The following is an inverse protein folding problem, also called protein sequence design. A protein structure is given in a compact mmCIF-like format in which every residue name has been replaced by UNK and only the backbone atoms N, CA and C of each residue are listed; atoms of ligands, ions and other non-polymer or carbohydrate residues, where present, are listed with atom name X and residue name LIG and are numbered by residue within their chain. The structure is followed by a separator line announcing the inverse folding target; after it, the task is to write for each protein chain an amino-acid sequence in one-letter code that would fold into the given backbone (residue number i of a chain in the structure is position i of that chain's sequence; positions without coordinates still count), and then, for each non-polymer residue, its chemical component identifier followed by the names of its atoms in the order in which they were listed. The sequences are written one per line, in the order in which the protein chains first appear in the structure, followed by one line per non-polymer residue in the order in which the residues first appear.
data_IF_499322653335
#
_entry.id   IF_499322653335
#
_cell.length_a   1.000
_cell.length_b   1.000
_cell.length_c   1.000
_cell.angle_alpha   90.00
_cell.angle_beta   90.00
_cell.angle_gamma   90.00
#
_symmetry.space_group_name_H-M   'P 1'
#
loop_
_entity.id
_entity.type
_entity.pdbx_description
1 polymer ?
2 polymer ?
3 water ?
#
# COMPACT_ATOMS: atom_id res chain seq x y z
N UNK A 6 17.69 -1.15 2.30
CA UNK A 6 17.77 -0.69 0.91
C UNK A 6 17.15 0.69 0.75
N UNK A 7 16.13 0.99 1.56
CA UNK A 7 15.48 2.29 1.50
C UNK A 7 16.28 3.27 2.32
N UNK A 8 16.72 4.34 1.69
CA UNK A 8 17.57 5.27 2.40
C UNK A 8 16.77 6.29 3.20
N UNK A 9 17.46 6.87 4.18
CA UNK A 9 16.90 7.92 5.01
C UNK A 9 16.50 9.13 4.18
N UNK A 10 17.37 9.53 3.24
CA UNK A 10 17.04 10.70 2.44
C UNK A 10 15.81 10.47 1.58
N UNK A 11 15.66 9.26 1.02
CA UNK A 11 14.48 8.96 0.23
C UNK A 11 13.22 8.99 1.11
N UNK A 12 13.33 8.50 2.35
CA UNK A 12 12.19 8.52 3.27
C UNK A 12 11.86 9.94 3.70
N UNK A 13 12.88 10.75 4.00
CA UNK A 13 12.65 12.13 4.39
C UNK A 13 11.95 12.89 3.27
N UNK A 14 12.38 12.67 2.01
CA UNK A 14 11.74 13.36 0.89
C UNK A 14 10.29 12.91 0.75
N UNK A 15 10.03 11.63 0.92
CA UNK A 15 8.66 11.14 0.81
C UNK A 15 7.80 11.69 1.95
N UNK A 16 8.39 11.78 3.14
CA UNK A 16 7.65 12.31 4.28
C UNK A 16 7.31 13.79 4.06
N UNK A 17 8.24 14.55 3.47
CA UNK A 17 7.96 15.95 3.22
C UNK A 17 6.81 16.11 2.24
N UNK A 18 6.77 15.26 1.21
CA UNK A 18 5.68 15.31 0.25
C UNK A 18 4.37 14.89 0.91
N UNK A 19 4.42 13.88 1.78
CA UNK A 19 3.21 13.48 2.49
C UNK A 19 2.71 14.64 3.34
N UNK A 20 3.63 15.33 4.04
CA UNK A 20 3.23 16.48 4.86
C UNK A 20 2.64 17.58 4.00
N UNK A 21 3.23 17.81 2.83
CA UNK A 21 2.73 18.88 1.97
C UNK A 21 1.33 18.55 1.48
N UNK A 22 1.13 17.33 0.99
CA UNK A 22 -0.20 16.92 0.55
C UNK A 22 -1.19 17.00 1.70
N UNK A 23 -0.75 16.64 2.91
CA UNK A 23 -1.62 16.72 4.08
C UNK A 23 -1.98 18.16 4.38
N UNK A 24 -0.99 19.06 4.31
CA UNK A 24 -1.31 20.47 4.58
C UNK A 24 -2.30 20.99 3.55
N UNK A 25 -2.19 20.55 2.30
CA UNK A 25 -3.16 20.98 1.30
C UNK A 25 -4.57 20.55 1.70
N UNK A 26 -4.71 19.33 2.23
CA UNK A 26 -6.01 18.82 2.65
C UNK A 26 -6.54 19.56 3.86
N UNK A 27 -5.69 19.77 4.86
CA UNK A 27 -6.15 20.46 6.06
C UNK A 27 -6.76 21.81 5.71
N UNK A 28 -6.14 22.51 4.76
CA UNK A 28 -6.61 23.82 4.33
C UNK A 28 -7.81 23.75 3.40
N UNK A 29 -7.83 22.76 2.49
CA UNK A 29 -8.87 22.66 1.47
C UNK A 29 -10.12 21.90 1.86
N UNK A 30 -10.01 20.88 2.71
CA UNK A 30 -11.18 20.07 3.05
C UNK A 30 -12.33 20.89 3.63
N UNK A 31 -13.56 20.60 3.20
CA UNK A 31 -14.72 21.35 3.67
C UNK A 31 -14.84 21.30 5.18
N UNK A 32 -15.50 22.30 5.77
CA UNK A 32 -15.65 22.34 7.22
C UNK A 32 -16.50 21.18 7.71
N UNK A 33 -16.37 20.82 8.99
CA UNK A 33 -17.17 19.70 9.52
C UNK A 33 -18.64 20.06 9.69
N UNK A 34 -19.49 19.03 9.58
CA UNK A 34 -20.94 19.21 9.70
C UNK A 34 -21.34 20.03 10.93
N UNK A 35 -20.66 19.80 12.06
CA UNK A 35 -20.96 20.53 13.29
C UNK A 35 -19.68 20.60 14.12
N UNK A 36 -19.66 21.53 15.08
CA UNK A 36 -18.49 21.68 15.94
C UNK A 36 -18.24 20.46 16.83
N UNK A 37 -19.19 19.52 16.91
CA UNK A 37 -19.00 18.33 17.74
C UNK A 37 -17.96 17.36 17.16
N UNK A 38 -17.39 17.67 16.01
CA UNK A 38 -16.39 16.82 15.40
C UNK A 38 -15.01 17.08 16.00
N UNK A 39 -14.16 16.06 15.99
CA UNK A 39 -12.78 16.22 16.44
C UNK A 39 -12.04 16.86 15.28
N UNK A 40 -11.11 17.77 15.57
CA UNK A 40 -10.45 18.50 14.50
C UNK A 40 -9.29 17.78 13.79
N UNK A 41 -9.30 17.91 12.47
CA UNK A 41 -8.27 17.39 11.60
C UNK A 41 -6.90 17.85 12.10
N UNK A 42 -5.86 17.09 11.79
CA UNK A 42 -4.54 17.48 12.25
C UNK A 42 -3.49 16.58 11.62
N UNK A 43 -2.27 17.09 11.56
CA UNK A 43 -1.09 16.36 11.11
C UNK A 43 -0.27 16.21 12.38
N UNK A 44 -0.01 14.97 12.78
CA UNK A 44 0.71 14.73 14.03
C UNK A 44 2.18 14.35 13.84
N UNK A 45 2.74 14.61 12.65
CA UNK A 45 4.12 14.30 12.25
C UNK A 45 4.22 12.88 11.67
N UNK A 46 3.22 12.04 11.92
CA UNK A 46 3.26 10.69 11.40
C UNK A 46 2.16 10.45 10.37
N UNK A 47 0.94 10.81 10.72
CA UNK A 47 -0.20 10.63 9.85
C UNK A 47 -1.02 11.91 9.79
N UNK A 48 -1.79 12.00 8.71
CA UNK A 48 -2.69 13.12 8.42
C UNK A 48 -4.09 12.69 8.84
N UNK A 49 -4.64 13.34 9.82
CA UNK A 49 -5.97 12.94 10.32
C UNK A 49 -7.03 13.91 9.85
N UNK A 50 -8.15 13.40 9.36
CA UNK A 50 -9.27 14.25 8.96
C UNK A 50 -10.10 14.54 10.21
N UNK A 51 -11.14 15.36 10.04
CA UNK A 51 -12.03 15.66 11.14
C UNK A 51 -12.72 14.34 11.50
N UNK A 52 -13.04 14.17 12.77
CA UNK A 52 -13.63 12.92 13.23
C UNK A 52 -15.05 13.09 13.75
N UNK A 53 -15.92 12.15 13.38
CA UNK A 53 -17.30 12.18 13.88
C UNK A 53 -17.29 11.81 15.36
N UNK A 54 -18.08 12.49 16.19
CA UNK A 54 -18.09 12.19 17.62
C UNK A 54 -18.54 10.75 17.91
N UNK A 55 -17.84 10.12 18.85
CA UNK A 55 -18.16 8.75 19.24
C UNK A 55 -17.78 7.69 18.23
N UNK A 56 -16.79 7.97 17.38
CA UNK A 56 -16.42 6.97 16.37
C UNK A 56 -14.92 6.88 16.20
N UNK A 57 -14.49 5.76 15.63
CA UNK A 57 -13.09 5.54 15.33
C UNK A 57 -12.79 6.21 13.98
N UNK A 58 -11.60 6.74 13.85
CA UNK A 58 -11.18 7.39 12.61
C UNK A 58 -10.00 6.59 12.12
N UNK A 59 -10.01 6.26 10.83
CA UNK A 59 -8.91 5.47 10.31
C UNK A 59 -8.35 6.12 9.05
N UNK A 60 -7.06 5.95 8.88
CA UNK A 60 -6.35 6.42 7.70
C UNK A 60 -5.37 5.32 7.35
N UNK A 61 -5.04 5.23 6.08
CA UNK A 61 -4.11 4.19 5.65
C UNK A 61 -2.73 4.43 6.24
N UNK A 62 -1.94 3.37 6.28
CA UNK A 62 -0.58 3.54 6.79
C UNK A 62 0.10 4.61 5.93
N UNK A 63 0.83 5.54 6.54
CA UNK A 63 1.48 6.59 5.76
C UNK A 63 2.32 6.02 4.62
N UNK A 64 2.05 6.50 3.40
CA UNK A 64 2.74 5.97 2.23
C UNK A 64 4.25 6.18 2.20
N UNK A 65 4.79 7.10 2.98
CA UNK A 65 6.24 7.31 2.97
C UNK A 65 7.01 6.26 3.78
N UNK A 66 6.32 5.35 4.47
CA UNK A 66 7.03 4.35 5.27
C UNK A 66 7.93 3.51 4.36
N UNK A 67 9.15 3.17 4.80
CA UNK A 67 10.02 2.34 3.95
C UNK A 67 9.40 1.00 3.62
N UNK A 68 8.64 0.43 4.55
CA UNK A 68 7.97 -0.85 4.38
C UNK A 68 6.49 -0.69 4.02
N UNK A 69 6.11 0.45 3.42
CA UNK A 69 4.72 0.69 3.08
C UNK A 69 4.14 -0.43 2.22
N UNK A 70 4.91 -0.91 1.23
CA UNK A 70 4.44 -1.99 0.38
C UNK A 70 4.16 -3.26 1.18
N UNK A 71 4.66 -3.36 2.41
CA UNK A 71 4.42 -4.55 3.23
C UNK A 71 3.18 -4.45 4.11
N UNK A 72 2.51 -3.29 4.18
CA UNK A 72 1.31 -3.16 5.01
C UNK A 72 0.24 -2.43 4.19
N UNK A 73 0.00 -2.82 2.94
CA UNK A 73 -0.96 -2.08 2.13
C UNK A 73 -2.39 -2.12 2.64
N UNK A 74 -2.78 -3.14 3.39
CA UNK A 74 -4.12 -3.21 3.93
C UNK A 74 -4.21 -2.58 5.32
N UNK A 75 -3.10 -2.03 5.83
CA UNK A 75 -3.09 -1.48 7.18
C UNK A 75 -3.73 -0.10 7.31
N UNK A 76 -4.15 0.17 8.55
CA UNK A 76 -4.75 1.44 8.91
C UNK A 76 -4.30 1.82 10.31
N UNK A 77 -4.17 3.12 10.54
CA UNK A 77 -3.81 3.67 11.83
C UNK A 77 -5.12 4.27 12.34
N UNK A 78 -5.33 4.20 13.65
CA UNK A 78 -6.59 4.63 14.21
C UNK A 78 -6.43 5.57 15.37
N UNK A 79 -7.45 6.41 15.51
CA UNK A 79 -7.68 7.33 16.60
C UNK A 79 -9.15 7.14 16.95
N UNK A 80 -9.56 7.68 18.10
CA UNK A 80 -10.96 7.61 18.53
C UNK A 80 -11.44 9.02 18.87
N UNK A 81 -12.54 9.42 18.25
CA UNK A 81 -13.13 10.74 18.49
C UNK A 81 -14.26 10.49 19.48
N UNK A 82 -14.13 11.04 20.68
CA UNK A 82 -15.14 10.86 21.72
C UNK A 82 -16.43 11.60 21.39
N UNK A 83 -17.50 11.19 22.10
CA UNK A 83 -18.80 11.81 21.92
C UNK A 83 -18.76 13.31 22.17
N UNK A 84 -17.81 13.79 22.98
CA UNK A 84 -17.73 15.23 23.23
C UNK A 84 -16.92 15.97 22.18
N UNK A 85 -16.45 15.30 21.14
CA UNK A 85 -15.70 16.01 20.12
C UNK A 85 -14.23 16.19 20.43
N UNK A 86 -13.69 15.40 21.34
CA UNK A 86 -12.28 15.44 21.71
C UNK A 86 -11.61 14.14 21.29
N UNK A 87 -10.40 14.23 20.74
CA UNK A 87 -9.67 13.01 20.38
C UNK A 87 -9.33 12.31 21.70
N UNK A 88 -9.58 11.00 21.77
CA UNK A 88 -9.26 10.26 22.99
C UNK A 88 -7.79 10.47 23.32
N UNK A 89 -7.49 10.70 24.59
CA UNK A 89 -6.14 10.97 25.05
C UNK A 89 -5.60 9.82 25.89
N UNK A 90 -4.29 9.62 25.84
CA UNK A 90 -3.68 8.58 26.64
C UNK A 90 -3.54 9.15 28.04
N UNK A 91 -3.76 8.31 29.05
CA UNK A 91 -3.65 8.78 30.42
C UNK A 91 -2.24 9.31 30.71
N UNK A 92 -1.25 8.82 29.97
CA UNK A 92 0.15 9.23 30.16
C UNK A 92 0.36 10.73 29.98
N UNK A 93 -0.29 11.34 29.00
CA UNK A 93 -0.04 12.74 28.75
C UNK A 93 -1.13 13.32 27.87
N UNK A 94 -0.93 14.58 27.43
CA UNK A 94 -1.78 15.31 26.51
C UNK A 94 -1.69 14.77 25.08
N UNK A 95 -1.16 13.55 24.86
CA UNK A 95 -1.03 12.94 23.54
C UNK A 95 -2.25 12.09 23.23
N UNK A 96 -2.64 12.09 21.97
CA UNK A 96 -3.82 11.31 21.58
C UNK A 96 -3.58 9.82 21.54
N UNK A 97 -4.61 9.08 21.87
CA UNK A 97 -4.50 7.64 21.74
C UNK A 97 -4.42 7.35 20.25
N UNK A 98 -3.52 6.45 19.87
CA UNK A 98 -3.35 6.07 18.48
C UNK A 98 -3.06 4.59 18.43
N UNK A 99 -3.57 3.89 17.41
CA UNK A 99 -3.26 2.48 17.22
C UNK A 99 -2.58 2.36 15.85
N UNK A 100 -1.25 2.22 15.85
CA UNK A 100 -0.43 2.09 14.65
C UNK A 100 0.03 0.66 14.39
N UNK A 101 -0.44 -0.31 15.19
CA UNK A 101 0.01 -1.71 15.08
C UNK A 101 -0.06 -2.28 13.67
N UNK A 102 -1.08 -1.93 12.89
CA UNK A 102 -1.19 -2.47 11.54
C UNK A 102 -0.17 -1.87 10.57
N UNK A 103 0.56 -0.83 10.96
CA UNK A 103 1.55 -0.18 10.11
C UNK A 103 2.98 -0.46 10.57
N UNK A 104 3.15 -1.31 11.56
CA UNK A 104 4.49 -1.61 12.04
C UNK A 104 5.22 -2.47 11.01
N UNK A 105 6.54 -2.40 11.06
CA UNK A 105 7.36 -3.13 10.11
C UNK A 105 7.11 -4.63 10.14
N UNK A 106 7.13 -5.23 8.94
CA UNK A 106 6.92 -6.67 8.64
C UNK A 106 5.44 -7.02 8.40
N UNK B 4 23.09 -12.78 6.01
CA UNK B 4 23.36 -12.00 7.22
C UNK B 4 24.72 -12.32 7.80
N UNK B 5 25.61 -12.86 6.97
CA UNK B 5 26.93 -13.24 7.39
C UNK B 5 28.07 -12.46 6.74
N UNK B 6 27.79 -11.57 5.81
CA UNK B 6 28.85 -10.84 5.15
C UNK B 6 28.87 -9.38 5.57
N UNK B 7 30.03 -8.75 5.36
CA UNK B 7 30.17 -7.34 5.71
C UNK B 7 29.07 -6.49 5.07
N UNK B 8 28.70 -6.82 3.82
CA UNK B 8 27.64 -6.07 3.11
C UNK B 8 26.27 -6.25 3.75
N UNK B 9 26.06 -7.34 4.50
CA UNK B 9 24.79 -7.52 5.21
C UNK B 9 24.73 -6.54 6.38
N UNK B 10 25.87 -6.37 7.08
CA UNK B 10 25.90 -5.42 8.19
C UNK B 10 25.77 -3.99 7.67
N UNK B 11 26.54 -3.66 6.62
CA UNK B 11 26.46 -2.32 6.07
C UNK B 11 25.06 -2.00 5.57
N UNK B 12 24.45 -2.93 4.84
CA UNK B 12 23.09 -2.68 4.38
C UNK B 12 22.16 -2.50 5.56
N UNK B 13 22.31 -3.35 6.58
CA UNK B 13 21.46 -3.23 7.76
C UNK B 13 21.64 -1.87 8.41
N UNK B 14 22.88 -1.43 8.56
CA UNK B 14 23.13 -0.13 9.16
C UNK B 14 22.44 0.96 8.36
N UNK B 15 22.58 0.91 7.02
CA UNK B 15 21.96 1.93 6.17
C UNK B 15 20.46 1.88 6.30
N UNK B 16 19.87 0.69 6.40
CA UNK B 16 18.44 0.62 6.53
C UNK B 16 17.93 1.12 7.87
N UNK B 17 18.80 1.15 8.89
CA UNK B 17 18.35 1.60 10.21
C UNK B 17 18.12 3.10 10.30
N UNK B 18 18.87 3.91 9.54
CA UNK B 18 18.65 5.36 9.60
C UNK B 18 17.22 5.72 9.26
N UNK B 19 16.69 5.12 8.19
CA UNK B 19 15.32 5.43 7.80
C UNK B 19 14.34 4.97 8.87
N UNK B 20 14.58 3.81 9.48
CA UNK B 20 13.69 3.29 10.52
C UNK B 20 13.72 4.15 11.78
N UNK B 21 14.91 4.66 12.16
CA UNK B 21 15.00 5.53 13.32
C UNK B 21 14.23 6.83 13.07
N UNK B 22 14.29 7.33 11.83
CA UNK B 22 13.54 8.53 11.49
C UNK B 22 12.05 8.30 11.79
N UNK B 23 11.51 7.16 11.34
CA UNK B 23 10.09 6.84 11.55
C UNK B 23 9.79 6.77 13.04
N UNK B 24 10.63 6.05 13.79
CA UNK B 24 10.42 5.94 15.23
C UNK B 24 10.41 7.31 15.88
N UNK B 25 11.18 8.25 15.33
CA UNK B 25 11.22 9.60 15.87
C UNK B 25 9.94 10.35 15.53
N UNK B 26 9.40 10.14 14.32
CA UNK B 26 8.13 10.77 13.98
C UNK B 26 7.01 10.23 14.86
N UNK B 27 7.02 8.91 15.12
CA UNK B 27 5.99 8.27 15.93
C UNK B 27 6.04 8.79 17.37
N UNK B 28 7.24 8.78 17.96
CA UNK B 28 7.44 9.22 19.34
C UNK B 28 8.07 10.61 19.34
N UNK B 29 7.25 11.61 19.05
CA UNK B 29 7.72 12.99 19.01
C UNK B 29 7.01 13.87 18.01
N UNK C 6 18.62 0.01 -10.23
CA UNK C 6 17.81 -0.58 -11.28
C UNK C 6 17.39 -2.03 -10.97
N UNK C 7 16.09 -2.24 -10.75
CA UNK C 7 15.58 -3.57 -10.45
C UNK C 7 15.72 -4.44 -11.68
N UNK C 8 16.36 -5.59 -11.53
CA UNK C 8 16.60 -6.46 -12.67
C UNK C 8 15.48 -7.47 -12.88
N UNK C 9 15.51 -8.08 -14.07
CA UNK C 9 14.56 -9.12 -14.42
C UNK C 9 14.64 -10.28 -13.44
N UNK C 10 15.86 -10.70 -13.11
CA UNK C 10 16.02 -11.84 -12.21
C UNK C 10 15.43 -11.56 -10.84
N UNK C 11 15.68 -10.37 -10.30
CA UNK C 11 15.12 -10.01 -9.00
C UNK C 11 13.59 -10.02 -9.04
N UNK C 12 13.02 -9.50 -10.12
CA UNK C 12 11.56 -9.43 -10.25
C UNK C 12 10.96 -10.83 -10.36
N UNK C 13 11.61 -11.73 -11.10
CA UNK C 13 11.12 -13.09 -11.25
C UNK C 13 11.10 -13.79 -9.89
N UNK C 14 12.19 -13.67 -9.13
CA UNK C 14 12.24 -14.28 -7.81
C UNK C 14 11.16 -13.70 -6.89
N UNK C 15 10.94 -12.39 -6.96
CA UNK C 15 9.91 -11.79 -6.13
C UNK C 15 8.53 -12.29 -6.58
N UNK C 16 8.34 -12.39 -7.92
CA UNK C 16 7.08 -12.93 -8.44
C UNK C 16 6.83 -14.34 -7.95
N UNK C 17 7.86 -15.19 -7.97
CA UNK C 17 7.68 -16.55 -7.49
C UNK C 17 7.35 -16.56 -6.00
N UNK C 18 7.94 -15.63 -5.24
CA UNK C 18 7.62 -15.58 -3.82
C UNK C 18 6.18 -15.13 -3.62
N UNK C 19 5.75 -14.13 -4.41
CA UNK C 19 4.37 -13.66 -4.35
C UNK C 19 3.41 -14.79 -4.70
N UNK C 20 3.74 -15.56 -5.74
CA UNK C 20 2.88 -16.68 -6.12
C UNK C 20 2.79 -17.71 -5.01
N UNK C 21 3.91 -18.02 -4.36
CA UNK C 21 3.89 -19.01 -3.29
C UNK C 21 3.02 -18.55 -2.14
N UNK C 22 3.16 -17.29 -1.73
CA UNK C 22 2.33 -16.77 -0.65
C UNK C 22 0.85 -16.79 -1.06
N UNK C 23 0.57 -16.55 -2.34
CA UNK C 23 -0.81 -16.60 -2.79
C UNK C 23 -1.37 -18.00 -2.62
N UNK C 24 -0.59 -19.01 -3.03
CA UNK C 24 -1.02 -20.40 -2.91
C UNK C 24 -1.41 -20.73 -1.48
N UNK C 25 -0.66 -20.19 -0.51
CA UNK C 25 -0.99 -20.44 0.90
C UNK C 25 -2.34 -19.82 1.24
N UNK C 26 -2.55 -18.56 0.86
CA UNK C 26 -3.84 -17.94 1.14
C UNK C 26 -4.97 -18.68 0.42
N UNK C 27 -4.73 -19.06 -0.84
CA UNK C 27 -5.74 -19.76 -1.64
C UNK C 27 -6.22 -21.03 -0.96
N UNK C 28 -5.31 -21.76 -0.32
CA UNK C 28 -5.68 -23.01 0.33
C UNK C 28 -6.12 -22.83 1.77
N UNK C 29 -5.62 -21.81 2.46
CA UNK C 29 -5.96 -21.63 3.87
C UNK C 29 -7.28 -20.92 4.12
N UNK C 30 -7.66 -19.97 3.28
CA UNK C 30 -8.89 -19.21 3.50
C UNK C 30 -10.12 -20.12 3.51
N UNK C 31 -11.02 -19.97 4.49
CA UNK C 31 -12.21 -20.85 4.59
C UNK C 31 -13.06 -20.78 3.33
N UNK C 32 -13.84 -21.82 3.06
CA UNK C 32 -14.66 -21.81 1.86
C UNK C 32 -15.66 -20.68 1.90
N UNK C 33 -16.07 -20.17 0.74
CA UNK C 33 -17.05 -19.08 0.72
C UNK C 33 -18.39 -19.58 1.23
N UNK C 34 -19.16 -18.66 1.82
CA UNK C 34 -20.47 -19.01 2.37
C UNK C 34 -21.33 -19.76 1.36
N UNK C 35 -21.40 -19.25 0.13
CA UNK C 35 -22.19 -19.89 -0.93
C UNK C 35 -21.36 -19.95 -2.20
N UNK C 36 -21.76 -20.86 -3.09
CA UNK C 36 -21.04 -21.01 -4.36
C UNK C 36 -21.30 -19.87 -5.33
N UNK C 37 -22.14 -18.93 -4.94
CA UNK C 37 -22.41 -17.76 -5.75
C UNK C 37 -21.30 -16.73 -5.62
N UNK C 38 -20.32 -16.98 -4.76
CA UNK C 38 -19.19 -16.08 -4.61
C UNK C 38 -18.27 -16.35 -5.79
N UNK C 39 -17.63 -15.31 -6.31
CA UNK C 39 -16.68 -15.58 -7.38
C UNK C 39 -15.50 -16.33 -6.74
N UNK C 40 -14.90 -17.24 -7.50
CA UNK C 40 -13.80 -18.07 -7.00
C UNK C 40 -12.47 -17.32 -6.87
N UNK C 41 -11.82 -17.47 -5.72
CA UNK C 41 -10.48 -16.93 -5.51
C UNK C 41 -9.56 -17.47 -6.61
N UNK C 42 -8.49 -16.74 -6.93
CA UNK C 42 -7.62 -17.21 -8.01
C UNK C 42 -6.37 -16.35 -8.11
N UNK C 43 -5.31 -16.96 -8.65
CA UNK C 43 -4.06 -16.28 -8.96
C UNK C 43 -4.07 -16.21 -10.48
N UNK C 44 -4.12 -15.01 -11.04
CA UNK C 44 -4.22 -14.88 -12.49
C UNK C 44 -2.89 -14.59 -13.19
N UNK C 45 -1.76 -14.90 -12.56
CA UNK C 45 -0.38 -14.67 -12.99
C UNK C 45 0.10 -13.27 -12.62
N UNK C 46 -0.83 -12.33 -12.36
CA UNK C 46 -0.49 -10.96 -11.97
C UNK C 46 -0.77 -10.70 -10.50
N UNK C 47 -2.02 -10.94 -10.06
CA UNK C 47 -2.40 -10.68 -8.68
C UNK C 47 -3.13 -11.88 -8.10
N UNK C 48 -3.14 -11.92 -6.77
CA UNK C 48 -3.81 -12.95 -5.98
C UNK C 48 -5.19 -12.42 -5.62
N UNK C 49 -6.26 -13.06 -6.16
CA UNK C 49 -7.58 -12.52 -5.85
C UNK C 49 -8.34 -13.38 -4.85
N UNK C 50 -8.99 -12.80 -3.84
CA UNK C 50 -9.78 -13.59 -2.90
C UNK C 50 -11.16 -13.86 -3.52
N UNK C 51 -11.98 -14.63 -2.82
CA UNK C 51 -13.33 -14.89 -3.28
C UNK C 51 -14.05 -13.54 -3.37
N UNK C 52 -14.96 -13.42 -4.33
CA UNK C 52 -15.71 -12.18 -4.51
C UNK C 52 -17.18 -12.31 -4.12
N UNK C 53 -17.69 -11.33 -3.41
CA UNK C 53 -19.10 -11.36 -3.05
C UNK C 53 -19.91 -11.07 -4.30
N UNK C 54 -21.00 -11.79 -4.54
CA UNK C 54 -21.78 -11.56 -5.76
C UNK C 54 -22.28 -10.11 -5.88
N UNK C 55 -22.14 -9.56 -7.09
CA UNK C 55 -22.55 -8.20 -7.39
C UNK C 55 -21.71 -7.13 -6.73
N UNK C 56 -20.40 -7.34 -6.60
CA UNK C 56 -19.60 -6.32 -5.94
C UNK C 56 -18.21 -6.25 -6.52
N UNK C 57 -17.52 -5.16 -6.20
CA UNK C 57 -16.15 -4.96 -6.61
C UNK C 57 -15.23 -5.62 -5.59
N UNK C 58 -14.13 -6.15 -6.09
CA UNK C 58 -13.14 -6.78 -5.24
C UNK C 58 -11.85 -6.05 -5.56
N UNK C 59 -11.07 -5.72 -4.53
CA UNK C 59 -9.83 -5.00 -4.75
C UNK C 59 -8.70 -5.63 -3.94
N UNK C 60 -7.49 -5.56 -4.51
CA UNK C 60 -6.29 -6.06 -3.86
C UNK C 60 -5.19 -5.04 -4.15
N UNK C 61 -4.22 -4.96 -3.25
CA UNK C 61 -3.16 -4.00 -3.43
C UNK C 61 -2.28 -4.37 -4.61
N UNK C 62 -1.62 -3.36 -5.15
CA UNK C 62 -0.67 -3.56 -6.23
C UNK C 62 0.29 -4.68 -5.81
N UNK C 63 0.53 -5.67 -6.66
CA UNK C 63 1.45 -6.76 -6.29
C UNK C 63 2.81 -6.22 -5.84
N UNK C 64 3.29 -6.69 -4.69
CA UNK C 64 4.55 -6.15 -4.17
C UNK C 64 5.79 -6.47 -5.02
N UNK C 65 5.72 -7.44 -5.92
CA UNK C 65 6.88 -7.77 -6.74
C UNK C 65 7.11 -6.78 -7.88
N UNK C 66 6.21 -5.83 -8.10
CA UNK C 66 6.40 -4.88 -9.20
C UNK C 66 7.69 -4.10 -9.00
N UNK C 67 8.50 -3.92 -10.05
CA UNK C 67 9.74 -3.15 -9.89
C UNK C 67 9.50 -1.80 -9.23
N UNK C 68 8.37 -1.18 -9.54
CA UNK C 68 7.97 0.13 -9.01
C UNK C 68 6.95 0.02 -7.86
N UNK C 69 6.93 -1.12 -7.15
CA UNK C 69 5.98 -1.32 -6.05
C UNK C 69 6.08 -0.22 -4.99
N UNK C 70 7.31 0.20 -4.63
CA UNK C 70 7.48 1.22 -3.60
C UNK C 70 6.86 2.55 -3.99
N UNK C 71 6.55 2.76 -5.27
CA UNK C 71 5.93 4.01 -5.69
C UNK C 71 4.41 3.93 -5.78
N UNK C 72 3.82 2.75 -5.55
CA UNK C 72 2.35 2.61 -5.57
C UNK C 72 1.87 1.84 -4.34
N UNK C 73 2.39 2.08 -3.13
CA UNK C 73 1.92 1.29 -1.98
C UNK C 73 0.46 1.51 -1.62
N UNK C 74 -0.18 2.55 -2.14
CA UNK C 74 -1.57 2.83 -1.87
C UNK C 74 -2.49 2.35 -2.98
N UNK C 75 -1.92 1.87 -4.08
CA UNK C 75 -2.73 1.48 -5.21
C UNK C 75 -3.48 0.18 -5.01
N UNK C 76 -4.52 0.03 -5.82
CA UNK C 76 -5.32 -1.18 -5.78
C UNK C 76 -5.70 -1.53 -7.21
N UNK C 77 -5.90 -2.82 -7.43
CA UNK C 77 -6.34 -3.35 -8.72
C UNK C 77 -7.71 -3.90 -8.44
N UNK C 78 -8.60 -3.79 -9.41
CA UNK C 78 -9.96 -4.21 -9.18
C UNK C 78 -10.48 -5.19 -10.20
N UNK C 79 -11.45 -5.97 -9.72
CA UNK C 79 -12.23 -6.91 -10.49
C UNK C 79 -13.67 -6.68 -10.07
N UNK C 80 -14.61 -7.24 -10.81
CA UNK C 80 -16.01 -7.14 -10.45
C UNK C 80 -16.59 -8.54 -10.47
N UNK C 81 -17.29 -8.90 -9.40
CA UNK C 81 -17.91 -10.21 -9.24
C UNK C 81 -19.39 -10.04 -9.55
N UNK C 82 -19.86 -10.65 -10.64
CA UNK C 82 -21.27 -10.50 -10.97
C UNK C 82 -22.13 -11.29 -9.98
N UNK C 83 -23.43 -11.02 -10.02
CA UNK C 83 -24.38 -11.69 -9.12
C UNK C 83 -24.45 -13.19 -9.37
N UNK C 84 -24.17 -13.66 -10.59
CA UNK C 84 -24.23 -15.09 -10.83
C UNK C 84 -22.96 -15.83 -10.40
N UNK C 85 -22.07 -15.16 -9.66
CA UNK C 85 -20.86 -15.81 -9.20
C UNK C 85 -19.77 -15.94 -10.24
N UNK C 86 -19.84 -15.21 -11.34
CA UNK C 86 -18.82 -15.24 -12.37
C UNK C 86 -18.08 -13.91 -12.34
N UNK C 87 -16.76 -13.94 -12.47
CA UNK C 87 -16.04 -12.68 -12.53
C UNK C 87 -16.42 -12.02 -13.85
N UNK C 88 -16.63 -10.70 -13.82
CA UNK C 88 -16.96 -9.96 -15.05
C UNK C 88 -15.88 -10.18 -16.10
N UNK C 89 -16.30 -10.45 -17.33
CA UNK C 89 -15.41 -10.73 -18.44
C UNK C 89 -15.36 -9.61 -19.48
N UNK C 90 -14.21 -9.47 -20.12
CA UNK C 90 -14.11 -8.50 -21.20
C UNK C 90 -14.97 -9.00 -22.36
N UNK C 91 -15.48 -8.07 -23.15
CA UNK C 91 -16.38 -8.47 -24.24
C UNK C 91 -15.71 -9.39 -25.26
N UNK C 92 -16.51 -10.29 -25.82
CA UNK C 92 -16.12 -11.26 -26.85
C UNK C 92 -15.02 -12.22 -26.41
N UNK C 93 -14.88 -12.45 -25.11
CA UNK C 93 -13.84 -13.36 -24.64
C UNK C 93 -14.18 -13.81 -23.24
N UNK C 94 -13.34 -14.70 -22.70
CA UNK C 94 -13.53 -15.21 -21.35
C UNK C 94 -12.54 -14.61 -20.36
N UNK C 95 -11.70 -13.67 -20.82
CA UNK C 95 -10.73 -13.03 -19.94
C UNK C 95 -11.46 -12.13 -18.96
N UNK C 96 -10.95 -11.98 -17.74
CA UNK C 96 -11.65 -11.15 -16.76
C UNK C 96 -11.37 -9.67 -16.90
N UNK C 97 -12.40 -8.87 -16.65
CA UNK C 97 -12.23 -7.42 -16.64
C UNK C 97 -11.40 -7.10 -15.40
N UNK C 98 -10.48 -6.15 -15.54
CA UNK C 98 -9.63 -5.75 -14.44
C UNK C 98 -9.23 -4.30 -14.68
N UNK C 99 -9.14 -3.53 -13.60
CA UNK C 99 -8.71 -2.14 -13.62
C UNK C 99 -7.39 -2.14 -12.86
N UNK C 100 -6.29 -2.04 -13.62
CA UNK C 100 -4.92 -2.04 -13.12
C UNK C 100 -4.27 -0.66 -13.18
N UNK C 101 -5.03 0.36 -13.58
CA UNK C 101 -4.52 1.72 -13.74
C UNK C 101 -3.77 2.26 -12.52
N UNK C 102 -4.21 1.92 -11.31
CA UNK C 102 -3.51 2.43 -10.14
C UNK C 102 -2.15 1.79 -9.91
N UNK C 103 -1.86 0.66 -10.55
CA UNK C 103 -0.58 0.01 -10.33
C UNK C 103 0.38 0.16 -11.50
N UNK C 104 0.07 1.02 -12.45
CA UNK C 104 0.97 1.23 -13.57
C UNK C 104 2.17 2.01 -13.07
N UNK C 105 3.28 1.88 -13.76
CA UNK C 105 4.47 2.61 -13.33
C UNK C 105 4.24 4.10 -13.38
N UNK C 106 4.74 4.79 -12.37
CA UNK C 106 4.60 6.23 -12.28
C UNK C 106 5.71 6.94 -13.05
N UNK D 2 23.75 16.22 -17.96
CA UNK D 2 22.41 15.99 -18.55
C UNK D 2 21.78 14.63 -18.13
N UNK D 3 20.50 14.68 -17.73
CA UNK D 3 19.87 13.42 -17.35
C UNK D 3 19.39 12.71 -18.61
N UNK D 4 19.64 11.41 -18.68
CA UNK D 4 19.28 10.60 -19.81
C UNK D 4 20.19 10.73 -21.01
N UNK D 5 21.29 11.46 -20.88
CA UNK D 5 22.21 11.66 -21.98
C UNK D 5 23.50 10.83 -21.91
N UNK D 6 23.67 9.96 -20.90
CA UNK D 6 24.90 9.17 -20.79
C UNK D 6 24.63 7.69 -21.09
N UNK D 7 25.66 6.99 -21.56
CA UNK D 7 25.54 5.58 -21.87
C UNK D 7 24.97 4.79 -20.68
N UNK D 8 25.40 5.14 -19.47
CA UNK D 8 24.91 4.46 -18.27
C UNK D 8 23.39 4.61 -18.13
N UNK D 9 22.84 5.75 -18.56
CA UNK D 9 21.39 5.93 -18.51
C UNK D 9 20.70 4.97 -19.46
N UNK D 10 21.30 4.75 -20.64
CA UNK D 10 20.69 3.83 -21.60
C UNK D 10 20.82 2.40 -21.12
N UNK D 11 22.01 2.03 -20.61
CA UNK D 11 22.20 0.68 -20.13
C UNK D 11 21.28 0.38 -18.94
N UNK D 12 21.09 1.36 -18.06
CA UNK D 12 20.17 1.14 -16.95
C UNK D 12 18.77 1.01 -17.49
N UNK D 13 18.41 1.84 -18.48
CA UNK D 13 17.08 1.75 -19.06
C UNK D 13 16.85 0.39 -19.67
N UNK D 14 17.83 -0.11 -20.45
CA UNK D 14 17.67 -1.43 -21.07
C UNK D 14 17.45 -2.51 -20.03
N UNK D 15 18.21 -2.46 -18.93
CA UNK D 15 18.06 -3.47 -17.88
C UNK D 15 16.71 -3.32 -17.19
N UNK D 16 16.30 -2.08 -16.90
CA UNK D 16 15.00 -1.92 -16.28
C UNK D 16 13.88 -2.43 -17.17
N UNK D 17 14.08 -2.36 -18.49
CA UNK D 17 13.04 -2.77 -19.43
C UNK D 17 12.78 -4.28 -19.40
N UNK D 18 13.83 -5.08 -19.23
CA UNK D 18 13.62 -6.53 -19.19
C UNK D 18 12.59 -6.89 -18.12
N UNK D 19 12.73 -6.29 -16.94
CA UNK D 19 11.77 -6.57 -15.88
C UNK D 19 10.39 -6.05 -16.27
N UNK D 20 10.34 -4.88 -16.91
CA UNK D 20 9.05 -4.30 -17.29
C UNK D 20 8.32 -5.16 -18.32
N UNK D 21 9.04 -5.74 -19.27
CA UNK D 21 8.41 -6.61 -20.25
C UNK D 21 7.92 -7.88 -19.58
N UNK D 22 8.57 -8.29 -18.50
CA UNK D 22 8.11 -9.48 -17.79
C UNK D 22 6.76 -9.18 -17.16
N UNK D 23 6.62 -7.99 -16.56
CA UNK D 23 5.34 -7.60 -15.98
C UNK D 23 4.25 -7.56 -17.05
N UNK D 24 4.55 -6.90 -18.17
CA UNK D 24 3.59 -6.82 -19.24
C UNK D 24 3.21 -8.20 -19.73
N UNK D 25 4.14 -9.13 -19.68
CA UNK D 25 3.83 -10.48 -20.11
C UNK D 25 2.90 -11.16 -19.12
N UNK D 26 3.06 -10.90 -17.83
CA UNK D 26 2.13 -11.50 -16.87
C UNK D 26 0.75 -10.87 -17.03
N UNK D 27 0.70 -9.55 -17.25
CA UNK D 27 -0.58 -8.85 -17.36
C UNK D 27 -1.38 -9.33 -18.56
N UNK D 28 -0.83 -9.13 -19.77
CA UNK D 28 -1.52 -9.44 -21.01
C UNK D 28 -1.07 -10.76 -21.63
N UNK D 29 -1.81 -11.16 -22.66
CA UNK D 29 -1.53 -12.39 -23.39
C UNK D 29 -2.28 -12.43 -24.71
#
# INVERSE_FOLDING_TARGET
RPQGATVSLWETVQKWREYRRQCQRSLTEDPPPATDLFCNRTFDEYACWPDGEPGSFVNVSCPWYLPWASSVPQGHVYRFCTAEGLWLQKDNSSLPWRDLSECEESKRGERSSPEE
HCEGCFTSDVSSYLEGQAAKEFIAWLVKGRG
RPQGATVSLWETVQKWREYRRQCQRSLTEDPPPATDLFCNRTFDEYACWPDGEPGSFVNVSCPWYLPWASSVPQGHVYRFCTAEGLWLQKDNSSLPWRDLSECEESKRGERSSPEE
HCEGCFTSDVSSYLEGQAAKEFIAWLVKGRG
#
